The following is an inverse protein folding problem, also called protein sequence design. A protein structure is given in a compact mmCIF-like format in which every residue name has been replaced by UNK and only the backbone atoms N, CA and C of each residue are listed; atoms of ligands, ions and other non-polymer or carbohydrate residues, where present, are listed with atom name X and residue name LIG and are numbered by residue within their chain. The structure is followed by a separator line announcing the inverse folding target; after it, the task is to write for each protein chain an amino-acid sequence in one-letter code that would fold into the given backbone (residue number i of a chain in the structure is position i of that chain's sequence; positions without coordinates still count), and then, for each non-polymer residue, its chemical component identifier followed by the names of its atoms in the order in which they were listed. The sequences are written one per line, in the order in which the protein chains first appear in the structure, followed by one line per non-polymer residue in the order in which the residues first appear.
data_IF_198040854932
#
_entry.id   IF_198040854932
#
_cell.length_a   1.000
_cell.length_b   1.000
_cell.length_c   1.000
_cell.angle_alpha   90.00
_cell.angle_beta   90.00
_cell.angle_gamma   90.00
#
_symmetry.space_group_name_H-M   'P 1'
#
loop_
_entity.id
_entity.type
_entity.pdbx_description
1 polymer ?
#
# COMPACT_ATOMS: atom_id res chain seq x y z
N UNK A 1 -23.42 15.32 -0.01
CA UNK A 1 -23.78 13.88 -0.51
C UNK A 1 -22.56 13.05 -0.35
N UNK A 2 -22.64 11.76 0.77
CA UNK A 2 -21.38 10.65 1.36
C UNK A 2 -21.42 9.79 0.29
N UNK A 3 -20.23 9.43 -0.62
CA UNK A 3 -20.85 7.74 -1.16
C UNK A 3 -19.87 7.01 -0.43
N UNK A 4 -20.36 5.73 -0.35
CA UNK A 4 -20.04 5.04 0.62
C UNK A 4 -19.33 4.10 -0.52
N UNK A 5 -18.49 3.58 -0.27
CA UNK A 5 -17.38 2.59 -1.28
C UNK A 5 -16.49 1.41 -0.36
N UNK A 6 -16.79 0.26 -0.96
CA UNK A 6 -15.94 -0.68 -0.20
C UNK A 6 -14.25 -0.64 -0.52
N UNK A 7 -13.58 -0.92 0.41
CA UNK A 7 -12.15 -1.46 0.62
C UNK A 7 -11.73 -1.45 -1.38
N UNK A 8 -12.28 -2.63 -1.65
CA UNK A 8 -11.92 -3.28 -3.00
C UNK A 8 -12.00 -2.18 -3.92
N UNK A 9 -13.47 -1.34 -3.87
CA UNK A 9 -13.75 -0.60 -5.13
C UNK A 9 -12.51 0.56 -5.01
N UNK A 10 -12.43 0.64 -3.70
CA UNK A 10 -11.47 1.90 -3.74
C UNK A 10 -9.91 1.27 -4.35
N UNK A 11 -9.28 0.39 -4.16
CA UNK A 11 -8.23 0.22 -4.62
C UNK A 11 -7.85 -0.23 -5.75
N UNK A 12 -9.44 -0.40 -6.79
CA UNK A 12 -8.81 -1.03 -8.16
C UNK A 12 -8.74 0.15 -8.66
N UNK A 13 -7.82 0.42 -9.91
CA UNK A 13 -6.88 1.16 -10.64
C UNK A 13 -6.19 2.24 -9.89
N UNK A 14 -6.31 1.82 -8.93
CA UNK A 14 -5.23 2.98 -7.62
C UNK A 14 -4.20 2.56 -8.26
N UNK A 15 -2.81 4.17 -8.38
CA UNK A 15 -1.33 3.78 -8.91
C UNK A 15 -0.79 3.04 -8.18
N UNK A 16 0.11 2.56 -8.49
CA UNK A 16 0.82 1.89 -7.85
C UNK A 16 2.53 2.34 -7.91
N UNK A 17 3.11 3.08 -7.08
CA UNK A 17 4.37 3.85 -7.26
C UNK A 17 4.43 5.14 -7.55
N UNK A 18 5.67 5.93 -7.89
CA UNK A 18 5.72 7.04 -8.64
C UNK A 18 6.13 6.26 -10.28
N UNK A 19 5.80 7.26 -11.26
CA UNK A 19 5.89 7.31 -12.50
C UNK A 19 6.26 5.72 -13.46
N UNK A 20 5.25 4.94 -13.56
CA UNK A 20 5.42 3.93 -14.62
C UNK A 20 6.40 2.66 -14.16
N UNK A 21 6.98 2.54 -13.27
CA UNK A 21 8.03 1.27 -12.58
C UNK A 21 8.09 0.99 -11.08
N UNK A 22 8.02 0.22 -10.82
CA UNK A 22 7.95 0.25 -9.03
C UNK A 22 8.80 -0.76 -8.59
N UNK A 23 9.22 -1.04 -7.21
CA UNK A 23 9.98 -2.11 -6.93
C UNK A 23 9.20 -2.58 -5.26
N UNK A 24 9.78 -3.91 -5.13
CA UNK A 24 9.39 -4.18 -4.16
C UNK A 24 10.26 -4.00 -3.33
N UNK A 25 9.72 -3.27 -1.98
CA UNK A 25 9.91 -2.50 -0.62
C UNK A 25 10.81 -3.51 0.13
N UNK A 26 10.67 -4.83 -0.13
CA UNK A 26 11.70 -5.97 0.67
C UNK A 26 13.00 -6.47 -0.47
N UNK A 27 13.23 -7.03 -1.42
CA UNK A 27 13.87 -7.37 -2.37
C UNK A 27 14.61 -6.97 -3.59
N UNK A 28 13.46 -5.36 -3.94
CA UNK A 28 13.96 -4.68 -5.29
C UNK A 28 13.52 -5.12 -6.13
N UNK A 29 13.18 -5.98 -6.23
CA UNK A 29 12.42 -7.15 -7.74
C UNK A 29 11.49 -5.87 -8.25
N UNK A 30 11.67 -5.49 -9.57
CA UNK A 30 10.87 -4.56 -10.58
C UNK A 30 9.91 -5.26 -10.66
N UNK A 31 8.82 -4.54 -10.48
CA UNK A 31 7.41 -4.73 -11.23
C UNK A 31 7.10 -4.17 -12.57
N UNK A 32 5.99 -5.41 -13.29
CA UNK A 32 5.78 -4.90 -14.55
C UNK A 32 4.13 -5.16 -14.70
N UNK A 33 3.60 -4.79 -15.91
CA UNK A 33 2.24 -5.11 -16.16
C UNK A 33 1.59 -6.88 -16.19
N UNK A 34 1.14 -7.13 -15.14
CA UNK A 34 0.21 -8.71 -14.99
C UNK A 34 0.90 -9.19 -14.08
N UNK A 35 2.00 -8.36 -13.31
CA UNK A 35 2.77 -9.28 -11.85
C UNK A 35 1.61 -9.33 -11.10
N UNK A 36 1.86 -10.30 -10.26
CA UNK A 36 1.36 -10.57 -8.76
C UNK A 36 1.95 -9.46 -7.66
N UNK A 37 1.12 -8.77 -6.97
CA UNK A 37 1.58 -8.10 -5.80
C UNK A 37 0.55 -7.67 -4.73
N UNK A 38 1.22 -7.57 -3.50
CA UNK A 38 0.73 -7.18 -2.26
C UNK A 38 0.99 -5.66 -1.88
N UNK A 39 0.10 -5.33 -2.17
CA UNK A 39 -0.31 -3.73 -1.84
C UNK A 39 -0.60 -3.15 -0.19
N UNK A 40 0.36 -2.35 0.24
CA UNK A 40 -0.10 -1.52 1.63
C UNK A 40 -0.50 -0.34 1.00
N UNK A 41 -1.84 0.24 1.22
CA UNK A 41 -2.82 1.32 0.85
C UNK A 41 -2.39 1.97 2.36
N UNK A 42 -2.10 3.10 2.66
CA UNK A 42 -2.48 3.79 4.12
C UNK A 42 -3.08 5.30 3.32
N UNK A 43 -3.92 5.81 4.35
CA UNK A 43 -4.56 6.93 4.69
C UNK A 43 -4.48 7.87 5.74
N UNK A 44 -3.75 8.62 6.51
CA UNK A 44 -3.39 9.23 7.38
C UNK A 44 -4.80 9.65 8.19
N UNK A 45 -4.86 10.20 9.26
CA UNK A 45 -6.55 10.38 9.76
C UNK A 45 -6.62 11.54 9.99
N UNK A 46 -5.96 12.80 9.09
CA UNK A 46 -5.72 13.81 9.42
C UNK A 46 -6.24 14.11 7.31
N UNK A 47 -5.85 13.46 6.19
CA UNK A 47 -6.23 13.52 5.14
C UNK A 47 -7.57 12.37 4.64
N UNK A 48 -7.95 12.74 3.25
CA UNK A 48 -8.98 11.70 2.66
C UNK A 48 -8.10 11.22 1.63
N UNK A 49 -6.95 11.26 1.81
CA UNK A 49 -6.47 11.24 0.37
C UNK A 49 -5.88 9.52 0.91
N UNK A 50 -5.82 8.47 0.22
CA UNK A 50 -5.21 7.25 0.14
C UNK A 50 -3.98 7.29 -0.89
N UNK A 51 -2.74 6.82 -0.24
CA UNK A 51 -1.79 6.20 -1.24
C UNK A 51 -1.06 4.76 -1.03
N UNK A 52 -0.72 4.31 -2.39
CA UNK A 52 0.41 2.72 -1.88
C UNK A 52 1.65 3.10 -1.52
N UNK A 53 1.94 2.84 -0.46
CA UNK A 53 3.59 3.34 -0.46
C UNK A 53 4.39 1.88 -0.41
N UNK A 54 4.03 0.93 0.04
CA UNK A 54 4.83 -0.78 -0.25
C UNK A 54 4.42 -1.87 -1.01
N UNK A 55 5.18 -2.06 -1.88
CA UNK A 55 4.33 -3.34 -2.78
C UNK A 55 5.07 -3.86 -2.86
N UNK A 56 5.06 -5.33 -2.99
CA UNK A 56 5.61 -6.81 -2.27
C UNK A 56 5.23 -7.77 -3.30
N UNK A 57 6.28 -8.46 -3.84
CA UNK A 57 6.38 -9.36 -4.68
C UNK A 57 5.28 -10.52 -4.36
N UNK A 58 5.43 -11.25 -4.78
CA UNK A 58 4.64 -13.02 -3.97
C UNK A 58 5.45 -13.57 -3.25
N UNK A 59 6.92 -13.82 -3.60
CA UNK A 59 7.91 -14.06 -2.89
C UNK A 59 8.25 -13.37 -0.90
N UNK A 60 8.00 -12.01 -1.13
CA UNK A 60 7.72 -10.91 0.12
C UNK A 60 6.47 -10.76 0.80
N UNK A 61 5.41 -10.96 0.00
CA UNK A 61 4.47 -10.94 0.71
C UNK A 61 4.23 -10.76 1.83
N UNK A 62 3.83 -9.99 2.87
CA UNK A 62 2.91 -10.04 3.72
C UNK A 62 1.89 -10.85 4.07
N UNK A 63 1.02 -11.43 5.02
CA UNK A 63 -0.10 -11.96 5.03
C UNK A 63 -1.06 -11.27 5.94
N UNK A 64 -0.33 -10.12 7.05
CA UNK A 64 -0.98 -9.41 7.54
C UNK A 64 -0.26 -8.02 8.09
N UNK A 65 -0.76 -6.94 8.54
CA UNK A 65 -0.24 -5.56 8.80
C UNK A 65 0.09 -5.99 10.43
N UNK A 66 1.52 -5.92 10.61
CA UNK A 66 2.38 -6.60 11.60
C UNK A 66 2.82 -5.25 12.55
N UNK A 67 3.09 -4.28 12.13
CA UNK A 67 3.76 -2.80 12.06
C UNK A 67 2.71 -1.58 11.71
N UNK A 68 1.93 -1.79 12.10
CA UNK A 68 1.06 -0.55 11.66
C UNK A 68 1.20 0.85 11.87
N UNK A 69 1.04 1.67 10.98
CA UNK A 69 1.67 3.51 10.90
C UNK A 69 0.60 3.74 11.89
N UNK A 70 1.71 5.02 12.56
CA UNK A 70 0.87 5.66 13.74
C UNK A 70 0.09 6.60 13.03
N UNK A 71 -0.56 6.46 13.27
CA UNK A 71 -2.58 7.12 12.74
C UNK A 71 -2.66 7.20 11.42
N UNK A 72 -2.43 5.99 10.86
CA UNK A 72 -3.10 6.01 9.43
C UNK A 72 -4.01 4.60 9.63
N UNK A 73 -4.56 4.38 9.04
CA UNK A 73 -5.67 3.46 8.14
C UNK A 73 -4.51 2.96 7.49
N UNK A 74 -4.36 1.42 7.44
CA UNK A 74 -3.89 0.77 6.39
C UNK A 74 -4.90 -0.27 5.86
N UNK A 75 -4.38 -0.52 4.70
CA UNK A 75 -5.26 -1.71 3.84
C UNK A 75 -4.20 -2.64 3.42
N UNK A 76 -4.21 -3.79 3.48
CA UNK A 76 -3.61 -5.03 2.95
C UNK A 76 -4.41 -5.70 2.01
N UNK A 77 -3.92 -5.47 0.37
CA UNK A 77 -4.52 -6.43 -0.27
C UNK A 77 -3.66 -7.01 -1.44
N UNK A 78 -3.98 -8.54 -1.77
CA UNK A 78 -3.35 -9.09 -3.23
C UNK A 78 -3.94 -8.41 -4.34
N UNK A 79 -2.98 -8.19 -5.61
CA UNK A 79 -3.34 -8.04 -6.69
C UNK A 79 -3.07 -8.48 -7.67
N UNK A 80 -2.76 -8.49 -9.02
CA UNK A 80 -2.53 -8.08 -9.97
C UNK A 80 -2.25 -6.68 -10.82
N UNK A 81 -0.99 -6.47 -11.21
CA UNK A 81 -0.78 -4.77 -11.54
C UNK A 81 -1.46 -4.92 -13.38
N UNK A 82 -2.02 -3.81 -13.35
CA UNK A 82 -2.34 -3.10 -14.82
C UNK A 82 -1.14 -1.90 -15.02
N UNK A 83 -1.68 -1.65 -16.63
CA UNK A 83 -1.10 -0.34 -16.62
C UNK A 83 -1.95 0.62 -16.93
N UNK A 84 -2.26 2.18 -16.60
CA UNK A 84 -2.86 3.07 -17.44
C UNK A 84 -1.97 3.86 -17.94
N UNK A 85 -2.59 4.10 -19.20
CA UNK A 85 -2.06 5.31 -20.12
C UNK A 85 -2.84 6.35 -19.87
N UNK A 86 -2.28 8.23 -19.49
CA UNK A 86 -2.98 9.39 -19.86
C UNK A 86 -1.81 10.21 -21.11
N UNK A 87 -3.05 9.51 -22.35
CA UNK A 87 -2.33 10.11 -24.10
C UNK A 87 -1.83 11.11 -23.88
N UNK A 88 -3.04 12.58 -22.95
CA UNK A 88 -3.00 14.16 -22.59
C UNK A 88 -1.70 14.36 -22.35
N UNK A 89 -1.29 13.63 -21.37
CA UNK A 89 0.03 13.82 -20.49
C UNK A 89 1.38 13.12 -20.91
N UNK A 90 0.82 12.07 -21.60
CA UNK A 90 2.48 11.38 -22.22
C UNK A 90 2.68 10.08 -20.72
N UNK A 91 1.93 10.37 -19.82
CA UNK A 91 2.05 9.89 -18.81
C UNK A 91 1.71 8.02 -18.28
N UNK A 92 2.64 6.86 -18.43
CA UNK A 92 2.04 5.67 -18.40
C UNK A 92 2.48 4.96 -16.57
N UNK A 93 1.58 4.49 -15.76
CA UNK A 93 1.22 4.19 -14.43
C UNK A 93 1.00 2.89 -14.22
N UNK A 94 1.72 1.98 -13.31
CA UNK A 94 1.45 0.83 -13.10
C UNK A 94 0.02 1.22 -12.02
N UNK A 95 -1.17 0.19 -12.07
CA UNK A 95 -2.33 0.05 -11.14
C UNK A 95 -2.68 -1.00 -10.79
N UNK A 96 -3.57 -0.98 -9.67
CA UNK A 96 -3.69 -2.17 -8.70
C UNK A 96 -5.20 -3.17 -9.93
N UNK A 97 -5.39 -3.80 -10.04
CA UNK A 97 -6.25 -4.78 -10.90
C UNK A 97 -6.81 -5.48 -9.57
N UNK A 98 -8.30 -5.83 -9.28
CA UNK A 98 -8.84 -7.26 -9.01
C UNK A 98 -8.19 -7.31 -7.08
N UNK A 99 -8.73 -5.98 -6.42
CA UNK A 99 -8.09 -5.96 -5.70
C UNK A 99 -8.66 -7.28 -4.65
N UNK A 100 -7.85 -8.04 -3.40
CA UNK A 100 -8.53 -9.06 -2.48
C UNK A 100 -7.99 -8.16 -1.21
N UNK A 101 -8.69 -7.68 -0.54
CA UNK A 101 -8.15 -7.33 1.11
C UNK A 101 -7.91 -8.43 1.52
N UNK A 102 -6.87 -8.63 2.43
CA UNK A 102 -6.08 -9.74 3.46
C UNK A 102 -6.35 -8.96 4.42
N UNK A 103 -6.00 -7.98 5.13
CA UNK A 103 -5.85 -7.37 5.91
C UNK A 103 -6.14 -5.82 6.38
N UNK A 104 -6.54 -5.38 7.11
CA UNK A 104 -6.86 -3.97 7.73
C UNK A 104 -6.70 -3.05 9.33
N UNK A 105 -5.92 -2.26 9.30
CA UNK A 105 -5.86 -1.80 10.09
C UNK A 105 -6.18 0.12 10.60
N UNK A 106 -6.91 -0.15 11.54
CA UNK A 106 -7.21 1.35 12.08
C UNK A 106 -6.39 1.95 12.52
N UNK A 107 -6.52 3.58 12.25
CA UNK A 107 -6.01 4.59 12.99
C UNK A 107 -5.35 4.12 14.36
N UNK A 108 -4.93 3.77 14.83
CA UNK A 108 -3.75 3.96 15.99
C UNK A 108 -3.44 5.25 16.72
N UNK A 109 -3.35 5.66 17.73
CA UNK A 109 -2.66 6.52 18.74
C UNK A 109 -2.24 6.15 19.35
N UNK A 110 -1.89 4.90 19.43
CA UNK A 110 -1.05 4.05 20.65
C UNK A 110 0.52 3.39 19.69
N UNK A 111 1.49 3.88 20.09
CA UNK A 111 2.59 3.36 19.23
C UNK A 111 2.80 1.99 20.17
N UNK A 112 3.10 0.68 18.97
CA UNK A 112 2.75 -0.50 20.16
C UNK A 112 4.29 0.06 20.68
N UNK A 113 3.81 -0.33 22.52
CA UNK A 113 4.91 -0.44 23.51
C UNK A 113 6.36 0.13 22.55
N UNK A 114 7.17 0.88 22.81
CA UNK A 114 8.71 0.86 22.74
C UNK A 114 9.37 0.14 23.47
N UNK A 115 9.66 -1.18 22.90
CA UNK A 115 10.57 -1.50 24.18
C UNK A 115 11.67 -1.04 24.08
N UNK A 116 11.87 -0.37 25.60
CA UNK A 116 13.29 0.34 26.01
C UNK A 116 14.33 -0.13 25.58
N UNK A 117 14.93 0.82 24.79
CA UNK A 117 16.05 0.29 24.03
C UNK A 117 17.40 0.82 25.49
N UNK A 118 18.21 0.16 26.12
CA UNK A 118 18.63 0.35 27.54
C UNK A 118 19.92 1.56 27.07
N UNK A 119 19.98 3.04 27.85
CA UNK A 119 20.59 3.82 27.27
C UNK A 119 22.00 2.97 28.40
N UNK A 120 22.73 3.66 27.54
CA UNK A 120 24.29 2.66 28.52
C UNK A 120 24.38 4.07 29.98
N UNK A 121 24.65 3.81 30.75
CA UNK A 121 24.91 4.57 31.55
C UNK A 121 26.75 4.58 31.23
N UNK A 122 27.05 5.90 31.34
CA UNK A 122 28.36 6.59 31.17
C UNK A 122 29.14 6.85 33.02
#
# INVERSE_FOLDING_TARGET
MKVVTTPTQLLEGFPVGPHGTTMCQHCGYTFHEGDRATVLAARPADTDCWAIHRPYCVACSPDTITQPTLGCTELLAQCRLGTRADLATQQTRLIVLEPEIQDSSPPTNRAAEPRAIPVPQR
#
